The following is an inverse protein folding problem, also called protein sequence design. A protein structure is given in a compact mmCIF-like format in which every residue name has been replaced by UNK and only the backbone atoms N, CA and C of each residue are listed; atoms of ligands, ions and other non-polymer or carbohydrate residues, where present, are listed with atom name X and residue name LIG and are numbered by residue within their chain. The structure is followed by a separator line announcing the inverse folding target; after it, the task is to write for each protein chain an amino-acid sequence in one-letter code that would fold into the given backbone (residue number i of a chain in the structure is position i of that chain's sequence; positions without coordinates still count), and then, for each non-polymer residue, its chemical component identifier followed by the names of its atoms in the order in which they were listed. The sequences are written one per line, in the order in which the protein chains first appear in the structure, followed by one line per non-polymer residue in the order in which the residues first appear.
data_IF_057554678550
#
_entry.id   IF_057554678550
#
_cell.length_a   1.000
_cell.length_b   1.000
_cell.length_c   1.000
_cell.angle_alpha   90.00
_cell.angle_beta   90.00
_cell.angle_gamma   90.00
#
_symmetry.space_group_name_H-M   'P 1'
#
loop_
_entity.id
_entity.type
_entity.pdbx_description
1 polymer ?
#
# COMPACT_ATOMS: atom_id res chain seq x y z
N UNK A 1 -7.94 -7.45 4.71
CA UNK A 1 -7.40 -7.38 6.08
C UNK A 1 -6.70 -8.55 7.22
N UNK A 2 -6.48 -9.65 6.28
CA UNK A 2 -5.55 -10.64 6.99
C UNK A 2 -4.53 -10.17 7.66
N UNK A 3 -3.50 -9.64 6.36
CA UNK A 3 -1.99 -9.02 6.53
C UNK A 3 -1.72 -8.64 8.13
N UNK A 4 -2.88 -7.37 8.09
CA UNK A 4 -2.55 -6.21 8.81
C UNK A 4 -2.73 -6.75 10.73
N UNK A 5 -3.49 -7.58 10.96
CA UNK A 5 -4.23 -8.29 11.53
C UNK A 5 -2.97 -9.25 12.68
N UNK A 6 -1.95 -9.95 11.28
CA UNK A 6 -1.63 -10.49 11.60
C UNK A 6 0.30 -10.25 12.04
N UNK A 7 0.37 -8.81 11.49
CA UNK A 7 1.38 -7.93 12.02
C UNK A 7 1.31 -7.32 13.23
N UNK A 8 0.08 -7.18 13.86
CA UNK A 8 -0.67 -6.58 14.99
C UNK A 8 -0.01 -4.85 14.47
N UNK A 9 0.02 -4.60 13.38
CA UNK A 9 -0.30 -3.28 13.25
C UNK A 9 -1.18 -2.32 12.95
N UNK A 10 -1.47 -1.29 13.85
CA UNK A 10 -2.87 -0.58 13.48
C UNK A 10 -2.16 0.61 12.15
N UNK A 11 -2.17 0.19 11.38
CA UNK A 11 -2.46 1.33 9.63
C UNK A 11 -3.36 1.37 9.32
N UNK A 12 -3.98 2.74 8.89
CA UNK A 12 -4.85 2.72 8.63
C UNK A 12 -5.36 2.61 7.34
N UNK A 13 -5.86 1.70 6.78
CA UNK A 13 -6.25 0.99 5.49
C UNK A 13 -7.00 2.35 5.32
N UNK A 14 -6.82 3.03 3.98
CA UNK A 14 -7.85 3.99 3.29
C UNK A 14 -8.16 3.56 1.65
N UNK A 15 -9.01 3.43 1.11
CA UNK A 15 -9.05 3.23 -0.33
C UNK A 15 -9.27 4.78 -0.97
N UNK A 16 -8.32 5.07 -1.73
CA UNK A 16 -8.65 6.41 -2.85
C UNK A 16 -8.79 6.02 -3.76
N UNK A 17 -10.03 6.84 -3.99
CA UNK A 17 -10.65 6.93 -6.22
C UNK A 17 -10.45 7.80 -6.62
N UNK A 18 -9.42 9.07 -5.65
CA UNK A 18 -9.52 10.23 -6.55
C UNK A 18 -8.37 10.13 -7.28
N UNK A 19 -8.15 9.98 -8.56
CA UNK A 19 -7.47 10.30 -9.24
C UNK A 19 -6.23 11.53 -9.52
N UNK A 20 -6.67 12.97 -8.71
CA UNK A 20 -5.83 13.45 -8.51
C UNK A 20 -4.98 13.41 -6.97
N UNK A 21 -5.67 13.24 -5.97
CA UNK A 21 -5.29 12.59 -5.09
C UNK A 21 -4.08 11.38 -5.20
N UNK A 22 -3.97 10.22 -5.97
CA UNK A 22 -3.30 8.58 -6.11
C UNK A 22 -2.28 9.71 -6.88
N UNK A 23 -2.29 10.21 -8.02
CA UNK A 23 -1.05 11.32 -8.99
C UNK A 23 0.07 11.90 -7.65
N UNK A 24 -0.77 12.55 -6.68
CA UNK A 24 -0.08 13.54 -5.82
C UNK A 24 0.89 12.49 -5.20
N UNK A 25 0.41 11.32 -5.10
CA UNK A 25 1.17 10.38 -4.12
C UNK A 25 2.85 9.60 -5.53
N UNK A 26 2.60 10.00 -6.91
CA UNK A 26 3.15 9.63 -7.97
C UNK A 26 3.07 8.26 -8.36
N UNK A 27 1.92 7.96 -8.11
CA UNK A 27 0.99 7.00 -8.83
C UNK A 27 0.86 7.15 -10.06
N UNK A 28 1.39 6.43 -10.81
CA UNK A 28 1.15 6.24 -12.16
C UNK A 28 -0.26 5.08 -13.19
N UNK A 29 -0.09 4.33 -12.15
CA UNK A 29 -0.62 3.12 -12.46
C UNK A 29 -1.07 2.28 -11.09
N UNK A 30 -2.73 2.19 -11.38
CA UNK A 30 -3.48 1.47 -10.16
C UNK A 30 -3.76 -0.55 -10.60
N UNK A 31 -3.45 -1.44 -9.95
CA UNK A 31 -3.43 -1.42 -8.42
C UNK A 31 -2.06 -0.66 -7.71
N UNK A 32 -1.96 0.07 -6.95
CA UNK A 32 -0.60 0.43 -5.61
C UNK A 32 -0.70 0.29 -4.55
N UNK A 33 0.17 0.25 -3.92
CA UNK A 33 0.18 0.55 -2.75
C UNK A 33 1.48 1.49 -2.00
N UNK A 34 0.90 2.54 -1.09
CA UNK A 34 1.37 3.54 -0.94
C UNK A 34 1.28 2.89 0.60
N UNK A 35 2.52 4.02 1.46
CA UNK A 35 2.80 3.64 2.84
C UNK A 35 3.40 5.12 3.54
N UNK A 36 3.11 5.87 4.24
CA UNK A 36 3.70 7.25 4.65
C UNK A 36 3.81 7.63 3.75
N UNK A 37 3.13 8.30 2.62
CA UNK A 37 3.19 8.78 1.10
C UNK A 37 4.51 8.53 0.25
N UNK A 38 5.02 6.93 0.46
CA UNK A 38 5.57 6.58 -0.06
C UNK A 38 5.16 5.38 -1.06
N UNK A 39 5.25 5.29 -2.25
CA UNK A 39 4.83 4.27 -3.21
C UNK A 39 5.35 2.92 -2.90
N UNK A 40 5.02 1.80 -2.26
CA UNK A 40 5.94 0.68 -2.16
C UNK A 40 5.55 -0.23 -3.27
N UNK A 41 4.60 -0.36 -4.43
CA UNK A 41 4.61 -0.68 -5.34
C UNK A 41 3.64 0.37 -6.14
N UNK A 42 3.38 -0.16 -7.54
CA UNK A 42 2.70 0.34 -8.31
C UNK A 42 1.98 -0.60 -9.77
N UNK A 43 1.01 -0.82 -10.48
CA UNK A 43 0.98 -1.32 -11.04
C UNK A 43 1.28 -3.20 -11.20
N UNK A 44 1.08 -3.49 -10.02
CA UNK A 44 1.24 -4.85 -9.52
C UNK A 44 0.05 -5.27 -8.30
N UNK A 45 -0.62 -6.49 -8.94
CA UNK A 45 -1.29 -7.17 -7.92
C UNK A 45 -0.63 -7.99 -6.66
N UNK A 46 -0.53 -7.62 -5.61
CA UNK A 46 0.56 -7.45 -4.80
C UNK A 46 -0.25 -9.21 -3.56
N UNK A 47 0.45 -9.90 -3.45
CA UNK A 47 0.14 -11.20 -3.00
C UNK A 47 -0.11 -10.91 -1.04
N UNK A 48 -1.12 -11.35 -0.08
CA UNK A 48 -0.87 -11.04 1.08
C UNK A 48 0.42 -11.00 1.63
N UNK A 49 1.53 -12.29 1.62
CA UNK A 49 2.83 -12.27 1.88
C UNK A 49 3.55 -11.38 0.99
N UNK A 50 3.51 -10.86 0.03
CA UNK A 50 4.76 -9.68 -0.86
C UNK A 50 4.10 -8.44 0.03
N UNK A 51 3.02 -7.94 0.50
CA UNK A 51 2.57 -6.69 1.06
C UNK A 51 3.24 -7.14 2.64
N UNK A 52 2.94 -7.96 3.62
CA UNK A 52 4.11 -8.07 4.59
C UNK A 52 5.35 -7.76 4.82
N UNK A 53 6.27 -8.39 4.03
CA UNK A 53 7.53 -8.37 3.44
C UNK A 53 7.87 -6.30 3.13
N UNK A 54 6.75 -6.02 1.96
CA UNK A 54 7.07 -4.58 1.77
C UNK A 54 6.71 -3.79 3.07
N UNK A 55 5.57 -4.08 3.60
CA UNK A 55 5.58 -3.48 5.43
C UNK A 55 6.60 -3.70 5.85
N UNK A 56 7.04 -4.57 6.06
CA UNK A 56 8.01 -5.41 7.07
C UNK A 56 9.96 -4.68 6.57
N UNK A 57 10.04 -4.82 5.05
CA UNK A 57 11.11 -3.77 4.71
C UNK A 57 10.90 -2.10 4.83
N UNK A 58 9.99 -1.51 5.70
CA UNK A 58 9.72 -0.21 5.65
C UNK A 58 9.44 0.36 7.15
N UNK A 59 9.16 -0.79 7.79
CA UNK A 59 8.42 -0.11 8.90
C UNK A 59 10.18 -1.10 9.81
#
# INVERSE_FOLDING_TARGET
MKALKDMGLSLTVGHIYDIEKIASYGVISTPSLVLDENVLSYGKVLNKDEIIELLKDKL
#
